data_IF_227784109010
#
_entry.id   IF_227784109010
#
_cell.length_a   1.000
_cell.length_b   1.000
_cell.length_c   1.000
_cell.angle_alpha   90.00
_cell.angle_beta   90.00
_cell.angle_gamma   90.00
#
_symmetry.space_group_name_H-M   'P 1'
#
loop_
_entity.id
_entity.type
_entity.pdbx_description
1 polymer ?
#
# COMPACT_ATOMS: atom_id res chain seq x y z
N UNK A 1 3.66 -17.00 -3.86
CA UNK A 1 4.77 -17.40 -2.93
C UNK A 1 5.18 -16.38 -2.19
N UNK A 2 4.68 -15.12 -1.50
CA UNK A 2 4.44 -14.31 -0.27
C UNK A 2 3.97 -15.14 1.00
N UNK A 3 2.72 -15.47 0.49
CA UNK A 3 2.01 -16.52 1.43
C UNK A 3 2.71 -17.80 2.10
N UNK A 4 3.77 -18.16 1.13
CA UNK A 4 4.38 -19.64 1.32
C UNK A 4 5.05 -18.92 2.63
N UNK A 5 6.37 -17.86 2.17
CA UNK A 5 7.30 -17.78 3.10
C UNK A 5 6.75 -17.06 4.50
N UNK A 6 5.49 -16.29 4.53
CA UNK A 6 4.80 -16.19 5.95
C UNK A 6 4.49 -17.47 6.37
N UNK A 7 4.08 -18.36 6.12
CA UNK A 7 3.40 -19.73 6.87
C UNK A 7 5.03 -20.53 7.63
N UNK A 8 5.98 -20.64 6.85
CA UNK A 8 6.99 -20.78 7.40
C UNK A 8 7.72 -19.94 8.08
N UNK A 9 7.64 -18.43 7.64
CA UNK A 9 8.49 -17.51 8.55
C UNK A 9 7.68 -17.88 10.31
N UNK A 10 6.23 -17.39 10.38
CA UNK A 10 5.91 -17.71 11.05
C UNK A 10 5.80 -19.21 11.99
N UNK A 11 5.71 -20.10 10.72
CA UNK A 11 5.66 -21.24 12.06
C UNK A 11 7.09 -21.91 12.05
N UNK A 12 8.18 -21.76 12.00
CA UNK A 12 9.19 -21.79 12.14
C UNK A 12 9.76 -20.90 13.37
N UNK A 13 9.20 -19.32 13.25
CA UNK A 13 9.17 -18.64 15.12
C UNK A 13 8.68 -19.43 16.04
N UNK A 14 7.13 -19.93 15.91
CA UNK A 14 6.15 -20.70 16.69
C UNK A 14 6.98 -21.94 16.93
N UNK A 15 7.42 -22.63 15.86
CA UNK A 15 8.61 -23.99 16.09
C UNK A 15 10.14 -23.48 17.01
N UNK A 16 10.39 -22.70 17.30
CA UNK A 16 11.16 -22.40 17.79
C UNK A 16 11.11 -22.18 19.35
N UNK A 17 9.73 -20.93 19.71
CA UNK A 17 9.47 -21.34 21.04
C UNK A 17 8.71 -21.96 21.68
N UNK A 18 8.46 -22.93 21.09
CA UNK A 18 7.96 -24.48 21.55
C UNK A 18 9.11 -25.18 22.09
N UNK A 19 10.06 -25.11 21.19
CA UNK A 19 11.38 -26.28 21.37
C UNK A 19 12.63 -25.64 22.14
N UNK A 20 12.58 -24.12 21.75
CA UNK A 20 13.29 -23.61 23.16
C UNK A 20 13.15 -23.06 24.39
N UNK A 21 12.05 -23.30 24.57
CA UNK A 21 11.41 -22.90 26.15
C UNK A 21 11.74 -24.22 26.63
N UNK A 22 11.85 -25.25 26.10
CA UNK A 22 11.78 -26.33 26.59
C UNK A 22 13.30 -26.89 26.82
N UNK A 23 14.29 -26.39 26.32
CA UNK A 23 15.71 -27.51 25.83
C UNK A 23 16.80 -26.16 26.47
N UNK A 24 16.14 -24.92 27.42
CA UNK A 24 17.56 -23.79 27.55
C UNK A 24 17.29 -22.92 28.78
N UNK A 25 18.18 -23.57 29.95
CA UNK A 25 17.97 -22.64 31.18
C UNK A 25 18.78 -21.29 30.99
N UNK A 26 18.59 -20.28 31.22
CA UNK A 26 19.49 -19.63 31.35
C UNK A 26 19.39 -18.06 31.10
N UNK A 27 20.10 -17.09 30.64
CA UNK A 27 20.29 -15.94 29.50
C UNK A 27 20.21 -16.23 28.35
N UNK A 28 20.37 -17.44 27.96
CA UNK A 28 20.75 -17.63 26.24
C UNK A 28 18.74 -17.51 26.21
N UNK A 29 18.11 -18.60 26.97
CA UNK A 29 16.41 -18.02 26.59
C UNK A 29 15.98 -17.11 26.39
N UNK A 30 16.41 -15.74 27.42
CA UNK A 30 15.98 -14.56 27.35
C UNK A 30 16.22 -13.95 25.98
N UNK A 31 17.77 -13.97 25.76
CA UNK A 31 18.13 -13.69 24.16
C UNK A 31 17.14 -14.47 22.88
N UNK A 32 16.99 -15.91 23.12
CA UNK A 32 16.40 -16.18 22.14
C UNK A 32 14.85 -15.93 21.94
N UNK A 33 14.02 -15.58 23.31
CA UNK A 33 12.38 -15.21 23.48
C UNK A 33 12.65 -14.00 22.83
N UNK A 34 13.66 -12.77 23.07
CA UNK A 34 13.98 -11.43 22.48
C UNK A 34 13.74 -11.37 21.13
N UNK A 35 14.57 -12.07 20.52
CA UNK A 35 14.61 -12.26 18.89
C UNK A 35 13.62 -12.85 18.31
N UNK A 36 13.19 -14.17 18.90
CA UNK A 36 11.46 -14.77 18.49
C UNK A 36 10.34 -13.62 18.39
N UNK A 37 9.73 -13.16 19.99
CA UNK A 37 8.98 -12.12 20.12
C UNK A 37 9.09 -10.51 18.82
N UNK A 38 10.26 -10.73 19.15
CA UNK A 38 10.26 -9.46 17.62
C UNK A 38 9.87 -9.96 16.48
N UNK A 39 10.50 -10.82 15.94
CA UNK A 39 10.18 -11.47 14.63
C UNK A 39 8.24 -11.74 14.51
N UNK A 40 8.26 -12.49 16.03
CA UNK A 40 6.40 -12.70 15.91
C UNK A 40 5.37 -11.85 15.59
N UNK A 41 6.10 -10.23 16.16
CA UNK A 41 5.33 -9.25 16.21
C UNK A 41 5.26 -8.33 14.81
N UNK A 42 6.84 -8.27 13.89
CA UNK A 42 6.66 -7.26 13.20
C UNK A 42 6.57 -7.97 11.51
N UNK A 43 6.70 -9.19 11.09
CA UNK A 43 6.26 -10.38 10.48
C UNK A 43 5.05 -10.36 10.21
N UNK A 44 3.47 -10.39 10.41
CA UNK A 44 2.45 -10.41 10.52
C UNK A 44 2.17 -8.85 10.07
N UNK A 45 3.11 -7.79 10.69
CA UNK A 45 2.02 -6.17 9.95
C UNK A 45 3.32 -6.01 8.90
N UNK A 46 4.32 -6.67 8.13
CA UNK A 46 4.68 -6.82 7.39
C UNK A 46 4.19 -7.04 6.42
N UNK A 47 4.04 -8.27 6.59
CA UNK A 47 2.71 -9.36 5.82
C UNK A 47 1.75 -8.89 4.95
N UNK A 48 1.01 -8.18 6.33
CA UNK A 48 0.03 -7.63 5.98
C UNK A 48 -0.17 -6.32 5.23
N UNK A 49 0.53 -5.67 5.51
CA UNK A 49 1.74 -4.58 4.23
C UNK A 49 1.88 -4.88 2.81
N UNK A 50 2.67 -6.21 2.73
CA UNK A 50 2.93 -6.26 1.47
C UNK A 50 1.61 -7.04 0.48
N UNK A 51 0.16 -7.41 1.47
CA UNK A 51 -0.32 -8.05 0.60
C UNK A 51 -1.55 -7.04 0.61
N UNK A 52 -1.26 -6.42 1.22
CA UNK A 52 -2.44 -4.85 0.86
C UNK A 52 -1.75 -3.97 -0.45
N UNK A 53 -0.51 -3.76 -0.17
CA UNK A 53 0.14 -3.08 -1.43
C UNK A 53 0.86 -3.70 -2.91
N UNK A 54 0.11 -5.32 -2.58
CA UNK A 54 0.36 -6.12 -3.78
C UNK A 54 -1.14 -6.51 -4.54
N UNK A 55 -2.12 -6.77 -3.88
CA UNK A 55 -3.48 -7.42 -3.80
C UNK A 55 -4.49 -5.59 -4.14
N UNK A 56 -3.74 -4.88 -3.34
CA UNK A 56 -5.36 -3.70 -3.60
C UNK A 56 -4.82 -2.91 -4.33
N UNK A 57 -5.46 -2.60 -5.68
CA UNK A 57 -4.95 -1.67 -7.08
C UNK A 57 -5.57 -0.38 -6.16
N UNK A 58 -5.04 0.33 -6.42
CA UNK A 58 -4.94 2.32 -6.58
C UNK A 58 -6.46 2.75 -6.27
N UNK A 59 -7.02 2.03 -7.11
CA UNK A 59 -8.30 2.56 -7.95
C UNK A 59 -9.54 1.74 -6.61
N UNK A 60 -8.84 0.76 -6.60
CA UNK A 60 -9.99 -0.11 -5.23
C UNK A 60 -10.04 0.57 -3.40
N UNK A 61 -9.02 1.23 -3.74
CA UNK A 61 -8.90 2.33 -2.31
C UNK A 61 -9.49 3.12 -2.19
N UNK A 62 -9.58 3.85 -3.38
CA UNK A 62 -10.43 4.45 -3.63
C UNK A 62 -11.70 4.55 -3.35
N UNK A 63 -12.29 3.56 -4.27
CA UNK A 63 -13.39 3.15 -3.95
C UNK A 63 -14.13 2.74 -2.27
N UNK A 64 -13.49 2.39 -1.63
CA UNK A 64 -12.98 2.03 -0.66
C UNK A 64 -13.90 2.98 0.24
N UNK A 65 -12.50 4.26 0.10
CA UNK A 65 -13.15 5.59 0.65
C UNK A 65 -13.51 6.45 0.63
N UNK A 66 -14.74 6.01 -0.39
CA UNK A 66 -15.83 6.76 -1.10
C UNK A 66 -16.74 6.12 -0.42
N UNK A 67 -17.01 4.65 -0.20
CA UNK A 67 -17.75 4.13 0.48
C UNK A 67 -17.99 4.19 2.15
N UNK A 68 -16.86 4.61 2.71
CA UNK A 68 -16.75 5.50 4.26
C UNK A 68 -17.32 6.38 4.41
N UNK A 69 -17.91 6.79 3.23
CA UNK A 69 -18.73 8.21 3.56
C UNK A 69 -17.65 9.31 3.57
N UNK A 70 -16.62 9.19 3.23
CA UNK A 70 -15.36 10.50 3.20
C UNK A 70 -15.86 11.78 2.46
N UNK A 71 -15.53 12.97 2.85
CA UNK A 71 -16.61 14.41 2.42
C UNK A 71 -15.54 14.35 0.63
N UNK A 72 -16.91 14.35 -0.12
CA UNK A 72 -16.59 14.73 -1.47
C UNK A 72 -15.18 15.36 -1.61
N UNK A 73 -14.97 16.42 -1.09
CA UNK A 73 -13.60 17.41 -1.50
C UNK A 73 -12.42 17.04 -1.41
N UNK A 74 -12.88 15.41 -0.42
CA UNK A 74 -11.33 14.84 -0.52
C UNK A 74 -11.24 13.51 -1.67
N UNK A 75 -12.58 12.21 -1.96
CA UNK A 75 -12.61 11.69 -2.48
C UNK A 75 -12.45 11.54 -4.09
N UNK A 76 -12.86 13.12 -4.68
CA UNK A 76 -12.73 13.54 -5.85
C UNK A 76 -11.25 13.76 -6.50
N UNK A 77 -10.34 14.81 -5.53
CA UNK A 77 -8.86 14.76 -5.98
C UNK A 77 -8.19 13.39 -5.94
N UNK A 78 -8.45 12.59 -4.87
CA UNK A 78 -7.94 11.22 -4.92
C UNK A 78 -8.32 10.22 -5.54
N UNK A 79 -9.87 10.19 -6.42
CA UNK A 79 -9.65 9.62 -7.77
C UNK A 79 -9.19 9.77 -9.32
N UNK A 80 -9.27 11.09 -9.04
CA UNK A 80 -8.25 11.76 -10.24
C UNK A 80 -6.57 11.47 -10.34
N UNK A 81 -6.16 11.67 -8.50
CA UNK A 81 -4.69 12.04 -8.78
C UNK A 81 -4.15 10.35 -8.96
N UNK A 82 -5.38 9.06 -9.10
CA UNK A 82 -4.98 8.04 -8.49
C UNK A 82 -4.81 7.06 -10.22
N UNK A 83 -5.80 7.81 -11.20
CA UNK A 83 -5.83 7.59 -12.26
C UNK A 83 -4.90 8.22 -13.58
N UNK A 84 -4.27 10.25 -12.64
CA UNK A 84 -3.40 10.51 -13.25
C UNK A 84 -1.68 10.00 -13.01
N UNK A 85 -1.36 9.51 -11.78
CA UNK A 85 -0.50 8.82 -11.46
C UNK A 85 0.35 7.98 -12.51
N UNK A 86 -0.47 6.71 -13.63
CA UNK A 86 -0.09 6.25 -14.52
C UNK A 86 0.56 7.42 -15.10
N UNK A 87 -0.16 8.10 -15.62
CA UNK A 87 0.11 8.87 -16.88
C UNK A 87 1.53 9.70 -16.72
N UNK A 88 1.66 10.82 -15.44
CA UNK A 88 2.65 11.04 -14.64
C UNK A 88 3.83 10.07 -14.76
N UNK A 89 3.57 8.87 -14.65
CA UNK A 89 4.80 7.90 -14.37
C UNK A 89 5.34 7.71 -15.94
N UNK A 90 4.26 7.92 -16.70
CA UNK A 90 4.81 7.30 -18.04
C UNK A 90 5.44 8.82 -19.16
N UNK A 91 5.25 9.82 -18.23
CA UNK A 91 5.46 11.23 -18.63
C UNK A 91 7.11 11.18 -18.33
N UNK A 92 7.12 10.55 -17.08
CA UNK A 92 8.63 10.65 -16.28
C UNK A 92 9.27 9.75 -17.38
N UNK A 93 9.10 9.22 -17.74
CA UNK A 93 9.71 8.45 -18.44
C UNK A 93 10.23 8.79 -19.28
N UNK A 94 8.99 9.31 -20.70
CA UNK A 94 9.28 9.59 -21.67
C UNK A 94 10.11 11.04 -22.01
N UNK A 95 10.00 11.70 -20.85
CA UNK A 95 10.81 13.14 -20.48
C UNK A 95 12.31 12.67 -20.12
N UNK A 96 12.49 11.31 -19.03
CA UNK A 96 13.80 11.01 -19.12
C UNK A 96 14.73 10.64 -20.18
N UNK A 97 14.00 9.48 -21.60
CA UNK A 97 13.94 9.29 -22.65
C UNK A 97 14.77 10.20 -23.75
N UNK A 98 13.93 11.06 -24.06
CA UNK A 98 14.19 12.39 -24.43
C UNK A 98 15.47 13.48 -23.67
N UNK A 99 15.53 13.06 -22.71
CA UNK A 99 16.94 13.74 -22.19
C UNK A 99 17.90 13.01 -22.26
N UNK A 100 17.55 11.80 -22.36
CA UNK A 100 18.80 10.68 -22.72
C UNK A 100 19.32 10.93 -24.23
N UNK A 101 18.65 11.02 -24.87
CA UNK A 101 18.88 11.40 -26.78
C UNK A 101 19.69 12.77 -26.67
N UNK A 102 19.40 13.91 -25.43
CA UNK A 102 19.65 14.69 -25.98
C UNK A 102 21.75 15.08 -25.44
N UNK A 103 22.14 13.76 -24.80
CA UNK A 103 23.52 13.48 -24.26
C UNK A 103 23.39 13.70 -22.25
N UNK A 104 22.38 13.68 -21.78
CA UNK A 104 22.28 14.00 -20.60
C UNK A 104 22.12 12.90 -20.29
N UNK A 105 23.01 12.22 -19.64
CA UNK A 105 23.43 10.95 -19.30
C UNK A 105 23.24 11.27 -17.71
N UNK A 106 21.93 10.09 -16.81
CA UNK A 106 22.41 9.80 -15.49
C UNK A 106 24.00 9.24 -15.55
N UNK A 107 24.90 10.40 -14.78
CA UNK A 107 26.37 9.99 -14.21
C UNK A 107 27.26 10.53 -14.43
N UNK A 108 26.56 11.58 -15.87
CA UNK A 108 27.98 12.39 -16.80
C UNK A 108 28.22 13.84 -16.02
N UNK A 109 28.33 13.58 -14.45
CA UNK A 109 29.20 14.77 -13.52
C UNK A 109 28.19 16.09 -13.67
N UNK A 110 27.40 16.41 -13.49
CA UNK A 110 26.38 17.91 -13.65
C UNK A 110 24.84 17.41 -12.98
N UNK A 111 24.78 16.62 -12.01
CA UNK A 111 23.78 16.06 -11.68
C UNK A 111 22.74 17.15 -11.55
N UNK A 112 23.15 18.51 -10.77
CA UNK A 112 22.24 19.79 -11.13
C UNK A 112 21.23 19.77 -12.04
N UNK A 113 22.40 19.48 -13.36
CA UNK A 113 21.90 20.34 -14.43
C UNK A 113 20.68 19.09 -15.06
N UNK A 114 21.01 17.79 -14.22
CA UNK A 114 19.81 17.11 -15.00
C UNK A 114 18.50 17.08 -14.26
N UNK A 115 18.85 17.40 -13.00
CA UNK A 115 17.95 18.01 -11.82
C UNK A 115 16.59 18.93 -12.82
N UNK A 116 16.97 20.22 -13.00
CA UNK A 116 16.50 21.62 -13.57
C UNK A 116 16.28 21.06 -15.15
N UNK A 117 16.62 20.24 -15.76
CA UNK A 117 16.09 20.11 -17.22
C UNK A 117 15.28 19.06 -17.15
N UNK A 118 15.13 18.37 -16.24
CA UNK A 118 14.17 16.79 -15.87
C UNK A 118 12.80 17.41 -15.30
N UNK A 119 12.90 18.01 -14.06
CA UNK A 119 12.04 18.56 -13.40
C UNK A 119 11.38 20.09 -13.45
N UNK A 120 12.18 20.56 -14.60
CA UNK A 120 11.15 22.69 -14.80
C UNK A 120 9.92 21.61 -16.16
N UNK A 121 10.50 20.50 -17.06
CA UNK A 121 9.42 20.48 -17.85
C UNK A 121 8.23 19.27 -17.23
N UNK A 122 8.75 18.46 -16.29
CA UNK A 122 8.28 17.50 -15.48
C UNK A 122 6.57 18.88 -15.11
N UNK A 123 7.32 19.29 -14.01
CA UNK A 123 6.72 20.71 -13.62
C UNK A 123 5.47 21.37 -14.67
N UNK A 124 5.69 21.58 -15.36
CA UNK A 124 5.11 22.29 -16.60
C UNK A 124 4.16 21.73 -16.97
N UNK A 125 4.46 20.29 -17.66
CA UNK A 125 3.52 19.60 -17.94
C UNK A 125 2.44 18.68 -16.91
N UNK A 126 2.96 18.85 -15.56
CA UNK A 126 1.89 18.71 -14.45
C UNK A 126 0.82 19.73 -14.24
N UNK A 127 1.11 20.93 -14.60
CA UNK A 127 0.13 22.17 -14.17
C UNK A 127 -0.77 22.27 -15.45
N UNK A 128 0.11 21.93 -16.58
CA UNK A 128 -1.22 21.98 -18.03
C UNK A 128 -1.89 20.95 -17.93
N UNK A 129 -2.03 19.70 -17.58
CA UNK A 129 -2.57 18.73 -17.39
C UNK A 129 -3.17 18.95 -16.71
N UNK A 130 -3.31 19.32 -15.07
CA UNK A 130 -3.96 20.18 -13.78
C UNK A 130 -5.32 20.92 -14.44
N UNK A 131 -4.81 21.99 -15.23
CA UNK A 131 -5.57 22.72 -15.65
C UNK A 131 -6.51 22.50 -16.58
N UNK A 132 -6.19 21.52 -17.50
CA UNK A 132 -7.06 20.88 -18.50
C UNK A 132 -7.98 20.02 -17.65
N UNK A 133 -7.51 18.89 -16.84
CA UNK A 133 -8.36 18.50 -16.05
C UNK A 133 -9.58 19.09 -15.59
N UNK A 134 -9.18 20.31 -14.57
CA UNK A 134 -9.80 21.69 -14.10
C UNK A 134 -11.10 21.82 -15.26
N UNK A 135 -10.83 22.24 -16.21
CA UNK A 135 -11.58 22.81 -17.24
C UNK A 135 -12.44 21.88 -17.28
N UNK A 136 -12.11 20.52 -17.69
CA UNK A 136 -12.95 19.52 -18.16
C UNK A 136 -13.64 19.39 -17.11
N UNK A 137 -13.68 18.90 -16.21
CA UNK A 137 -14.30 19.27 -14.45
C UNK A 137 -15.28 19.60 -14.41
N UNK A 138 -15.15 21.13 -14.63
CA UNK A 138 -16.22 22.61 -14.42
C UNK A 138 -17.19 22.14 -15.73
N UNK A 139 -16.76 21.70 -16.69
CA UNK A 139 -17.49 21.63 -17.73
C UNK A 139 -18.77 20.57 -17.84
N UNK A 140 -18.20 19.43 -17.03
CA UNK A 140 -18.77 18.85 -16.69
C UNK A 140 -19.67 19.03 -15.42
N UNK A 141 -20.00 20.31 -14.90
CA UNK A 141 -20.79 19.99 -13.53
C UNK A 141 -20.21 19.83 -12.37
N UNK A 142 -18.53 19.72 -12.19
CA UNK A 142 -18.19 19.45 -11.07
C UNK A 142 -18.26 20.77 -10.12
N UNK A 143 -19.29 20.70 -9.29
CA UNK A 143 -19.87 21.64 -7.85
C UNK A 143 -21.15 21.97 -8.13
N UNK A 144 -22.08 21.41 -9.31
CA UNK A 144 -23.37 21.29 -9.44
C UNK A 144 -24.07 20.88 -8.23
N UNK A 145 -25.40 21.53 -7.53
CA UNK A 145 -26.36 21.31 -6.69
C UNK A 145 -27.27 19.73 -6.91
N UNK A 146 -27.11 18.77 -7.95
CA UNK A 146 -27.67 17.67 -7.88
C UNK A 146 -26.44 16.61 -7.15
N UNK A 147 -26.87 15.66 -6.26
CA UNK A 147 -25.98 15.16 -5.37
C UNK A 147 -25.36 13.75 -6.35
N UNK A 148 -23.64 13.89 -6.48
CA UNK A 148 -23.35 12.41 -7.31
C UNK A 148 -23.90 11.50 -7.12
N UNK A 149 -23.75 10.80 -8.26
CA UNK A 149 -24.41 9.07 -8.19
C UNK A 149 -22.88 8.40 -8.30
N UNK A 150 -22.67 7.48 -7.74
CA UNK A 150 -21.39 6.35 -7.42
C UNK A 150 -21.39 5.33 -8.78
N UNK A 151 -20.87 4.88 -9.67
CA UNK A 151 -21.03 3.95 -10.74
C UNK A 151 -20.77 2.61 -9.94
N UNK A 152 -19.39 2.33 -8.95
CA UNK A 152 -18.65 1.72 -8.34
C UNK A 152 -19.33 1.03 -7.44
N UNK A 153 -19.57 -0.18 -7.55
CA UNK A 153 -20.90 -1.16 -6.75
C UNK A 153 -19.63 -2.20 -6.16
N UNK A 154 -19.27 -1.50 -4.73
CA UNK A 154 -18.08 -2.89 -3.79
C UNK A 154 -19.17 -3.39 -3.06
N UNK A 155 -19.60 -5.09 -4.11
CA UNK A 155 -19.89 -6.13 -3.26
C UNK A 155 -19.25 -6.63 -2.08
N UNK A 156 -19.85 -6.68 -1.02
CA UNK A 156 -19.25 -7.67 -0.08
C UNK A 156 -19.01 -8.99 -0.90
N UNK A 157 -17.90 -9.44 -1.11
CA UNK A 157 -18.20 -10.96 -1.77
C UNK A 157 -18.65 -11.59 -0.61
N UNK A 158 -19.07 -13.11 -0.40
CA UNK A 158 -19.23 -14.29 0.39
C UNK A 158 -17.79 -14.49 1.08
N UNK A 159 -16.68 -14.67 -0.30
CA UNK A 159 -15.31 -14.96 0.64
C UNK A 159 -14.70 -14.15 1.53
N UNK A 160 -15.31 -12.73 1.40
CA UNK A 160 -14.55 -11.87 2.66
C UNK A 160 -15.53 -12.59 4.29
N UNK A 161 -16.31 -12.90 4.45
CA UNK A 161 -16.94 -13.26 5.13
C UNK A 161 -16.57 -14.31 5.94
N UNK A 162 -16.55 -15.64 5.15
CA UNK A 162 -15.46 -16.63 5.10
C UNK A 162 -13.90 -16.45 5.94
N UNK A 163 -13.05 -15.78 5.35
CA UNK A 163 -12.08 -14.73 5.49
C UNK A 163 -11.87 -14.41 7.22
N UNK A 164 -13.00 -13.64 7.56
CA UNK A 164 -12.97 -12.61 8.83
C UNK A 164 -13.60 -13.64 9.89
N UNK A 165 -14.35 -14.89 9.50
CA UNK A 165 -15.12 -15.83 10.48
C UNK A 165 -13.58 -16.62 10.96
N UNK A 166 -12.49 -17.17 9.75
CA UNK A 166 -11.59 -17.67 10.10
C UNK A 166 -11.08 -16.75 10.96
N UNK A 167 -10.23 -15.28 11.02
CA UNK A 167 -9.12 -14.34 11.37
C UNK A 167 -9.64 -14.34 13.05
N UNK A 168 -11.34 -13.88 12.94
CA UNK A 168 -11.70 -14.29 14.15
C UNK A 168 -11.46 -15.09 15.21
N UNK A 169 -12.11 -16.46 14.65
CA UNK A 169 -11.43 -17.87 15.46
C UNK A 169 -9.95 -18.13 15.44
N UNK A 170 -9.11 -17.42 14.53
CA UNK A 170 -8.01 -17.52 15.23
C UNK A 170 -7.53 -16.55 16.20
N UNK A 171 -7.70 -15.34 16.31
CA UNK A 171 -7.65 -14.33 17.84
C UNK A 171 -8.23 -15.01 19.12
N UNK A 172 -9.77 -15.42 18.94
CA UNK A 172 -10.23 -15.98 19.60
C UNK A 172 -9.38 -17.41 20.33
N UNK A 173 -8.80 -18.46 19.86
CA UNK A 173 -7.82 -19.47 19.68
C UNK A 173 -6.43 -18.41 20.49
N UNK A 174 -5.69 -17.33 20.14
CA UNK A 174 -4.50 -17.31 20.76
C UNK A 174 -5.07 -16.20 22.09
N UNK A 175 -6.24 -15.67 22.03
CA UNK A 175 -6.62 -15.49 23.47
C UNK A 175 -6.51 -16.29 24.30
N UNK A 176 -7.60 -17.46 24.23
CA UNK A 176 -7.67 -18.47 24.95
C UNK A 176 -6.27 -19.26 25.84
N UNK A 177 -5.38 -19.18 24.66
CA UNK A 177 -4.29 -19.81 25.09
C UNK A 177 -3.37 -18.85 26.26
N UNK A 178 -3.51 -17.68 25.43
CA UNK A 178 -2.84 -16.60 26.33
C UNK A 178 -3.55 -16.84 27.86
N UNK A 179 -5.29 -16.88 28.31
CA UNK A 179 -5.78 -17.13 29.22
C UNK A 179 -5.36 -18.09 30.18
N UNK A 180 -5.03 -19.40 29.31
CA UNK A 180 -4.76 -20.15 29.78
C UNK A 180 -3.63 -20.69 30.18
N UNK A 181 -2.01 -19.62 29.65
CA UNK A 181 -0.60 -19.77 30.68
C UNK A 181 -0.73 -18.79 31.59
N UNK A 182 -1.47 -17.70 31.67
CA UNK A 182 -1.61 -16.76 32.91
C UNK A 182 -2.15 -17.34 34.13
#
# INVERSE_FOLDING_TARGET
KGVVLYILIFGGSLCLEMFGLSRLAGVANYIAVAIVGILLRFTPGVVMGYFVVTTTTVSEFVAAMERLHLPQQITIPMSVMFRFFPTVAEEWSAIGDAMRMRGVRFGGGKVGAILEYRIVPMMICSVKIGEELSQAALTRGLGGPVKRTNICKLGFHVQDVIFLLICLGAFAAQIYVLAARG
#
